data_IF_193039382258
#
_entry.id   IF_193039382258
#
_cell.length_a   1.000
_cell.length_b   1.000
_cell.length_c   1.000
_cell.angle_alpha   90.00
_cell.angle_beta   90.00
_cell.angle_gamma   90.00
#
_symmetry.space_group_name_H-M   'P 1'
#
loop_
_entity.id
_entity.type
_entity.pdbx_description
1 polymer ?
#
# COMPACT_ATOMS: atom_id res chain seq x y z
N UNK A 1 -23.58 -47.27 -43.64
CA UNK A 1 -22.92 -45.79 -43.59
C UNK A 1 -21.92 -46.07 -44.30
N UNK A 2 -21.32 -47.00 -44.72
CA UNK A 2 -20.21 -47.15 -45.39
C UNK A 2 -20.46 -46.15 -47.22
N UNK A 3 -21.67 -46.04 -47.74
CA UNK A 3 -21.96 -45.38 -48.86
C UNK A 3 -22.26 -44.10 -49.22
N UNK A 4 -21.99 -43.37 -48.38
CA UNK A 4 -22.06 -41.99 -48.47
C UNK A 4 -20.61 -41.16 -48.97
N UNK A 5 -19.43 -41.77 -48.15
CA UNK A 5 -18.52 -40.84 -48.88
C UNK A 5 -18.59 -41.76 -50.54
N UNK A 6 -18.42 -42.52 -50.17
CA UNK A 6 -18.28 -42.78 -52.11
C UNK A 6 -18.62 -41.90 -53.18
N UNK A 7 -20.04 -41.18 -53.29
CA UNK A 7 -20.68 -40.63 -53.85
C UNK A 7 -20.15 -39.44 -54.30
N UNK A 8 -18.87 -38.40 -53.48
CA UNK A 8 -19.14 -37.60 -53.23
C UNK A 8 -17.71 -37.26 -54.37
N UNK A 9 -17.72 -35.76 -54.89
CA UNK A 9 -16.56 -35.73 -55.74
C UNK A 9 -15.24 -35.35 -55.06
N UNK A 10 -14.01 -35.51 -55.58
CA UNK A 10 -12.48 -35.56 -55.07
C UNK A 10 -12.59 -34.12 -54.22
N UNK A 11 -12.93 -32.86 -54.92
CA UNK A 11 -12.86 -31.65 -54.57
C UNK A 11 -13.63 -31.64 -53.17
N UNK A 12 -14.83 -32.17 -53.14
CA UNK A 12 -15.42 -32.48 -51.83
C UNK A 12 -15.15 -32.61 -50.69
N UNK A 13 -14.01 -33.97 -50.96
CA UNK A 13 -13.61 -34.60 -50.13
C UNK A 13 -12.45 -34.22 -49.17
N UNK A 14 -11.61 -33.42 -50.26
CA UNK A 14 -10.89 -32.32 -49.86
C UNK A 14 -10.97 -31.10 -49.10
N UNK A 15 -12.25 -30.60 -49.56
CA UNK A 15 -12.68 -29.89 -48.42
C UNK A 15 -13.11 -30.16 -47.00
N UNK A 16 -14.02 -31.25 -46.80
CA UNK A 16 -14.48 -31.83 -45.86
C UNK A 16 -13.31 -32.09 -45.05
N UNK A 17 -11.86 -32.52 -45.23
CA UNK A 17 -10.98 -32.60 -45.05
C UNK A 17 -10.12 -31.69 -44.47
N UNK A 18 -10.28 -30.67 -44.87
CA UNK A 18 -9.28 -28.94 -44.87
C UNK A 18 -10.25 -28.42 -43.56
N UNK A 19 -11.65 -29.09 -44.13
CA UNK A 19 -12.17 -27.94 -42.79
C UNK A 19 -12.57 -28.94 -41.41
N UNK A 20 -12.43 -29.91 -41.56
CA UNK A 20 -12.30 -30.67 -40.30
C UNK A 20 -10.83 -30.86 -39.67
N UNK A 21 -9.88 -30.36 -40.05
CA UNK A 21 -8.56 -29.39 -39.43
C UNK A 21 -8.57 -28.26 -39.39
N UNK A 22 -8.96 -27.76 -40.18
CA UNK A 22 -9.01 -25.78 -40.56
C UNK A 22 -10.13 -25.83 -39.45
N UNK A 23 -11.26 -25.86 -38.87
CA UNK A 23 -12.11 -25.53 -38.00
C UNK A 23 -11.45 -25.80 -36.22
N UNK A 24 -11.02 -26.66 -35.80
CA UNK A 24 -10.19 -27.15 -34.50
C UNK A 24 -8.84 -26.32 -34.82
N UNK A 25 -8.65 -25.74 -35.87
CA UNK A 25 -7.17 -24.58 -35.76
C UNK A 25 -7.69 -23.11 -35.34
N UNK A 26 -8.64 -22.56 -36.41
CA UNK A 26 -9.47 -21.40 -35.49
C UNK A 26 -10.41 -21.55 -35.07
N UNK A 27 -10.38 -22.43 -34.52
CA UNK A 27 -10.54 -22.27 -33.23
C UNK A 27 -9.94 -21.82 -31.80
N UNK A 28 -8.97 -23.15 -31.98
CA UNK A 28 -7.97 -22.98 -31.26
C UNK A 28 -6.90 -21.58 -31.32
N UNK A 29 -6.92 -21.17 -32.20
CA UNK A 29 -6.39 -19.62 -32.46
C UNK A 29 -6.94 -18.53 -32.06
N UNK A 30 -8.43 -18.45 -31.95
CA UNK A 30 -9.46 -17.39 -31.19
C UNK A 30 -9.38 -17.73 -29.85
N UNK A 31 -9.23 -18.83 -29.52
CA UNK A 31 -9.07 -19.47 -28.08
C UNK A 31 -7.38 -18.68 -27.69
N UNK A 32 -6.44 -19.08 -28.37
CA UNK A 32 -5.34 -18.19 -27.97
C UNK A 32 -5.10 -16.80 -27.86
N UNK A 33 -5.50 -16.17 -28.88
CA UNK A 33 -5.39 -15.07 -28.92
C UNK A 33 -6.32 -14.23 -28.03
N UNK A 34 -7.42 -14.83 -27.62
CA UNK A 34 -8.65 -14.45 -26.90
C UNK A 34 -7.53 -14.41 -25.21
N UNK A 35 -6.63 -16.05 -25.00
CA UNK A 35 -6.21 -15.74 -23.61
C UNK A 35 -4.87 -14.65 -23.63
N UNK A 36 -4.16 -14.54 -24.88
CA UNK A 36 -3.40 -13.53 -24.68
C UNK A 36 -3.37 -11.99 -24.32
N UNK A 37 -4.84 -11.63 -25.25
CA UNK A 37 -5.15 -10.28 -24.66
C UNK A 37 -5.91 -10.21 -23.46
N UNK A 38 -5.89 -11.51 -22.44
CA UNK A 38 -7.21 -11.93 -21.49
C UNK A 38 -5.31 -11.14 -20.55
N UNK A 39 -4.61 -11.71 -20.22
CA UNK A 39 -3.28 -11.52 -20.08
C UNK A 39 -3.02 -9.76 -20.14
N UNK A 40 -2.69 -9.77 -21.34
CA UNK A 40 -2.53 -7.96 -21.70
C UNK A 40 -3.24 -6.68 -21.02
N UNK A 41 -4.71 -7.15 -20.77
CA UNK A 41 -5.68 -6.14 -20.04
C UNK A 41 -5.41 -6.55 -18.70
N UNK A 42 -4.74 -7.80 -17.91
CA UNK A 42 -4.66 -8.14 -16.62
C UNK A 42 -3.27 -7.02 -16.23
N UNK A 43 -2.03 -7.43 -17.10
CA UNK A 43 -0.77 -6.22 -16.88
C UNK A 43 -1.38 -5.25 -16.79
N UNK A 44 -2.08 -4.26 -18.03
CA UNK A 44 -2.26 -3.32 -18.12
C UNK A 44 -2.58 -2.36 -17.06
N UNK A 45 -3.82 -3.41 -15.96
CA UNK A 45 -4.17 -2.61 -15.33
C UNK A 45 -3.52 -2.85 -13.46
N UNK A 46 -2.30 -3.27 -13.22
CA UNK A 46 -1.48 -3.45 -12.53
C UNK A 46 -0.46 -2.48 -12.74
N UNK A 47 -0.41 -1.21 -14.17
CA UNK A 47 0.71 -0.30 -13.98
C UNK A 47 -0.60 0.56 -14.01
N UNK A 48 -1.75 0.56 -14.19
CA UNK A 48 -3.09 1.60 -13.87
C UNK A 48 -2.85 1.90 -12.09
N UNK A 49 -3.49 0.35 -11.42
CA UNK A 49 -3.27 0.26 -10.09
C UNK A 49 -1.82 0.65 -9.08
N UNK A 50 -1.06 0.70 -9.71
CA UNK A 50 0.23 1.50 -9.26
C UNK A 50 0.41 3.02 -9.47
N UNK A 51 0.05 3.37 -10.29
CA UNK A 51 0.20 4.99 -10.69
C UNK A 51 -1.18 5.17 -9.85
N UNK A 52 -2.19 5.26 -9.66
CA UNK A 52 -3.65 5.43 -8.58
C UNK A 52 -2.66 5.34 -7.26
N UNK A 53 -2.16 4.05 -6.77
CA UNK A 53 -1.61 3.88 -5.42
C UNK A 53 -0.35 4.82 -5.00
N UNK A 54 0.50 5.10 -6.38
CA UNK A 54 1.89 6.13 -5.66
C UNK A 54 1.29 7.36 -4.70
N UNK A 55 0.24 8.40 -5.33
CA UNK A 55 -0.53 9.24 -4.68
C UNK A 55 -0.87 8.99 -2.99
N UNK A 56 -1.68 7.44 -2.58
CA UNK A 56 -2.68 7.24 -1.42
C UNK A 56 -1.18 7.08 -0.68
N UNK A 57 -0.11 6.40 -1.17
CA UNK A 57 1.03 6.12 -0.39
C UNK A 57 1.80 7.59 0.50
N UNK A 58 1.74 8.10 -0.76
CA UNK A 58 2.26 9.75 0.01
C UNK A 58 1.16 10.14 1.15
N UNK A 59 -0.45 10.33 0.54
CA UNK A 59 -1.39 10.60 1.59
C UNK A 59 -0.63 10.43 3.23
N UNK A 60 -0.93 8.72 3.25
CA UNK A 60 -0.76 8.14 4.42
C UNK A 60 1.07 8.78 4.98
N UNK A 61 1.99 8.98 4.58
CA UNK A 61 3.18 9.91 4.88
C UNK A 61 3.09 11.47 5.46
N UNK A 62 2.31 11.86 4.35
CA UNK A 62 1.85 13.32 4.67
C UNK A 62 1.17 13.80 5.90
N UNK A 63 -0.13 12.85 6.11
CA UNK A 63 -1.08 12.87 6.38
C UNK A 63 -0.62 12.51 7.90
N UNK A 64 -0.03 11.48 8.31
CA UNK A 64 0.95 11.28 9.65
C UNK A 64 1.98 11.92 10.08
N UNK A 65 2.52 12.67 9.39
CA UNK A 65 3.85 14.47 9.37
C UNK A 65 2.58 15.10 9.90
N UNK A 66 1.55 15.33 9.18
CA UNK A 66 0.56 16.78 9.46
C UNK A 66 -0.08 16.41 11.13
N UNK A 67 -0.17 14.65 11.25
CA UNK A 67 -0.89 15.00 12.57
C UNK A 67 -0.23 14.99 13.59
N UNK A 68 1.25 14.85 13.53
CA UNK A 68 2.31 14.94 14.17
C UNK A 68 2.55 16.28 14.40
N UNK A 69 2.98 16.78 13.83
CA UNK A 69 3.29 18.30 13.58
C UNK A 69 2.04 19.32 14.73
N UNK A 70 0.60 18.90 13.64
CA UNK A 70 -0.63 19.34 14.84
C UNK A 70 -0.72 19.39 16.07
N UNK A 71 -0.03 18.39 16.48
CA UNK A 71 -0.20 17.59 18.03
C UNK A 71 0.28 18.25 19.00
N UNK A 72 1.78 18.44 18.45
CA UNK A 72 2.56 19.21 19.02
C UNK A 72 2.90 20.79 19.15
N UNK A 73 2.23 21.06 17.98
CA UNK A 73 1.59 22.57 18.01
C UNK A 73 0.89 22.95 19.56
N UNK A 74 -0.29 22.28 19.55
CA UNK A 74 -1.66 21.76 20.06
C UNK A 74 -1.13 21.54 21.38
N UNK A 75 -0.02 21.12 21.84
CA UNK A 75 0.59 21.08 22.98
C UNK A 75 1.64 22.17 23.81
N UNK A 76 1.79 23.05 22.56
CA UNK A 76 2.38 24.39 22.84
C UNK A 76 3.94 24.32 22.64
N UNK A 77 3.93 23.58 21.55
CA UNK A 77 5.45 23.72 20.56
C UNK A 77 5.51 24.79 19.61
N UNK A 78 5.58 25.66 20.05
CA UNK A 78 5.08 27.03 19.24
C UNK A 78 6.39 27.02 18.04
N UNK A 79 7.78 26.86 17.85
CA UNK A 79 9.00 26.64 16.90
C UNK A 79 7.98 25.62 16.07
N UNK A 80 6.96 25.05 16.02
CA UNK A 80 6.66 24.45 14.78
C UNK A 80 5.33 24.88 14.43
N UNK A 81 4.40 25.44 14.90
CA UNK A 81 3.71 26.33 13.96
C UNK A 81 3.68 26.69 13.07
N UNK A 82 4.88 26.78 12.28
CA UNK A 82 5.42 27.81 11.14
C UNK A 82 5.65 26.48 10.19
N UNK A 83 5.34 25.05 10.14
CA UNK A 83 5.49 24.19 9.92
C UNK A 83 4.43 23.61 9.78
N UNK A 84 3.29 23.70 10.03
CA UNK A 84 1.81 23.49 10.07
C UNK A 84 1.47 23.74 8.59
N UNK A 85 1.47 24.99 8.02
CA UNK A 85 0.93 25.36 6.57
C UNK A 85 2.02 24.63 5.47
N UNK A 86 3.54 24.18 5.90
CA UNK A 86 3.70 23.81 4.73
C UNK A 86 3.46 22.07 5.19
N UNK A 87 3.01 21.34 5.83
CA UNK A 87 2.48 20.25 6.15
C UNK A 87 1.43 20.19 5.52
N UNK A 88 0.28 21.46 5.44
CA UNK A 88 -0.84 21.10 4.85
C UNK A 88 -0.47 21.03 3.58
N UNK A 89 0.09 21.90 2.82
CA UNK A 89 0.18 22.08 1.37
C UNK A 89 1.33 20.55 0.81
N UNK A 90 1.64 20.03 2.01
CA UNK A 90 2.31 18.39 1.26
C UNK A 90 1.01 17.35 0.89
N UNK A 91 0.17 17.71 1.93
CA UNK A 91 -0.98 17.13 1.79
C UNK A 91 -1.87 17.11 1.10
N UNK A 92 -2.06 18.69 0.34
CA UNK A 92 -3.06 19.07 -0.31
C UNK A 92 -2.64 18.89 -2.07
N UNK A 93 -1.35 18.86 -2.14
CA UNK A 93 -0.60 18.30 -3.27
C UNK A 93 -0.47 16.84 -3.51
N UNK A 94 -0.71 16.59 -2.77
CA UNK A 94 -0.85 14.57 -2.95
C UNK A 94 -2.13 14.16 -2.79
N UNK A 95 -3.02 14.97 -2.92
CA UNK A 95 -4.68 14.83 -3.19
C UNK A 95 -4.77 15.47 -4.16
N UNK A 96 -4.05 16.54 -5.38
CA UNK A 96 -4.00 17.11 -6.41
C UNK A 96 -3.49 15.74 -7.15
N UNK A 97 -2.45 15.36 -7.17
CA UNK A 97 -1.48 13.75 -7.81
C UNK A 97 -2.54 12.79 -7.50
N UNK A 98 -3.57 12.47 -6.72
CA UNK A 98 -4.67 11.45 -6.27
C UNK A 98 -5.87 12.07 -7.33
N UNK A 99 -6.63 12.88 -7.65
CA UNK A 99 -7.30 13.66 -8.52
C UNK A 99 -7.12 13.43 -9.66
N UNK A 100 -5.06 13.57 -10.05
CA UNK A 100 -5.35 13.51 -11.36
C UNK A 100 -5.20 12.20 -11.90
N UNK A 101 -4.71 10.87 -10.61
CA UNK A 101 -4.66 9.85 -10.68
C UNK A 101 -6.28 9.18 -11.26
N UNK A 102 -7.26 9.97 -10.51
CA UNK A 102 -8.61 9.32 -10.45
C UNK A 102 -9.16 10.17 -11.92
N UNK A 103 -8.85 11.00 -12.61
CA UNK A 103 -9.11 11.32 -13.74
C UNK A 103 -9.14 10.84 -14.35
N UNK A 104 -8.39 9.53 -14.24
CA UNK A 104 -7.20 9.04 -16.07
C UNK A 104 -7.93 7.64 -15.67
N UNK A 105 -7.71 7.11 -13.96
CA UNK A 105 -8.01 5.68 -13.85
C UNK A 105 -8.94 5.38 -12.97
N UNK A 106 -9.61 6.18 -12.43
CA UNK A 106 -10.78 6.01 -11.17
C UNK A 106 -12.04 5.20 -11.79
N UNK A 107 -12.41 5.40 -12.54
CA UNK A 107 -13.29 4.37 -13.42
C UNK A 107 -13.14 3.15 -13.82
N UNK A 108 -11.62 2.81 -14.40
CA UNK A 108 -11.31 1.42 -14.71
C UNK A 108 -11.21 0.70 -13.47
N UNK A 109 -10.70 1.18 -12.21
CA UNK A 109 -10.34 1.00 -10.75
C UNK A 109 -11.62 0.78 -9.80
N UNK A 110 -12.94 0.84 -10.48
CA UNK A 110 -14.27 0.78 -10.07
C UNK A 110 -14.32 1.97 -8.74
N UNK A 111 -13.54 3.23 -8.46
CA UNK A 111 -13.92 4.59 -7.99
C UNK A 111 -15.17 4.91 -8.58
N UNK A 112 -16.24 4.56 -8.86
CA UNK A 112 -17.59 4.97 -8.33
C UNK A 112 -18.48 4.48 -7.42
N UNK A 113 -19.73 5.39 -7.58
CA UNK A 113 -20.69 4.69 -6.41
C UNK A 113 -21.00 3.15 -6.16
N UNK A 114 -21.29 2.47 -7.41
CA UNK A 114 -21.84 1.35 -7.86
C UNK A 114 -20.22 0.50 -7.45
N UNK A 115 -19.18 0.55 -7.78
CA UNK A 115 -18.02 0.11 -7.73
C UNK A 115 -17.34 -0.01 -6.18
N UNK A 116 -17.53 0.51 -5.50
CA UNK A 116 -17.35 1.30 -3.93
C UNK A 116 -18.42 0.31 -3.20
N UNK A 117 -19.82 0.84 -3.77
CA UNK A 117 -20.88 0.25 -2.80
C UNK A 117 -21.07 -1.23 -2.99
N UNK A 118 -20.83 -2.52 -3.84
CA UNK A 118 -20.63 -3.23 -4.41
C UNK A 118 -19.36 -4.28 -3.82
N UNK A 119 -18.63 -3.59 -3.08
CA UNK A 119 -17.76 -4.15 -2.24
C UNK A 119 -17.47 -3.68 -0.55
N UNK A 120 -19.04 -2.91 0.09
CA UNK A 120 -18.67 -2.57 1.02
C UNK A 120 -17.75 -1.31 1.70
N UNK A 121 -17.68 -0.34 0.60
CA UNK A 121 -16.07 0.41 0.65
C UNK A 121 -16.88 2.14 0.43
N UNK A 122 -18.40 2.40 0.48
CA UNK A 122 -19.03 3.31 0.25
C UNK A 122 -18.22 4.78 0.75
N UNK A 123 -17.48 4.65 2.26
CA UNK A 123 -16.38 5.49 2.58
C UNK A 123 -15.36 5.92 2.05
N UNK A 124 -14.83 4.70 1.49
CA UNK A 124 -13.47 5.17 0.36
C UNK A 124 -13.47 6.01 -0.83
N UNK A 125 -14.81 7.02 -0.80
CA UNK A 125 -14.83 7.70 -2.02
C UNK A 125 -14.01 8.87 -1.81
N UNK A 126 -13.37 9.26 -3.16
CA UNK A 126 -12.16 10.10 -3.35
C UNK A 126 -12.61 11.47 -2.78
N UNK A 127 -13.64 12.14 -3.01
CA UNK A 127 -14.30 13.16 -2.80
C UNK A 127 -14.77 13.53 -1.36
N UNK A 128 -15.39 12.27 -0.21
CA UNK A 128 -15.44 12.14 1.00
C UNK A 128 -14.08 12.60 1.42
N UNK A 129 -13.17 12.07 1.15
CA UNK A 129 -12.23 11.67 1.40
C UNK A 129 -11.20 12.91 1.74
N UNK A 130 -11.33 13.75 0.65
CA UNK A 130 -10.91 14.90 0.18
C UNK A 130 -11.59 16.19 1.29
N UNK A 131 -12.77 16.06 1.46
CA UNK A 131 -13.97 16.69 2.64
C UNK A 131 -13.32 16.48 4.04
N UNK A 132 -13.02 15.16 4.38
CA UNK A 132 -12.25 14.93 5.64
C UNK A 132 -11.41 15.60 5.68
N UNK A 133 -10.27 15.58 4.81
CA UNK A 133 -9.05 16.29 4.79
C UNK A 133 -9.25 17.56 4.70
N UNK A 134 -9.90 18.59 4.23
CA UNK A 134 -10.45 19.89 4.37
C UNK A 134 -10.76 20.51 5.08
N UNK A 135 -11.84 19.52 6.36
CA UNK A 135 -12.52 19.72 7.63
C UNK A 135 -11.20 20.24 8.65
N UNK A 136 -10.59 18.85 8.72
CA UNK A 136 -9.07 18.38 9.60
C UNK A 136 -8.53 20.10 9.30
N UNK A 137 -7.77 20.21 8.30
CA UNK A 137 -6.95 21.47 7.76
C UNK A 137 -7.82 22.80 8.56
N UNK A 138 -8.89 23.24 8.32
CA UNK A 138 -9.51 24.21 8.32
C UNK A 138 -9.57 23.82 10.54
N UNK A 139 -9.97 23.31 10.85
CA UNK A 139 -10.38 23.24 12.19
C UNK A 139 -8.97 22.89 13.23
N UNK A 140 -7.94 22.01 12.64
CA UNK A 140 -6.59 21.67 13.67
C UNK A 140 -6.33 22.68 14.40
N UNK A 141 -6.53 23.89 14.18
CA UNK A 141 -5.41 25.03 15.53
C UNK A 141 -6.61 24.75 16.49
N UNK A 142 -7.89 24.59 16.02
CA UNK A 142 -9.14 25.21 17.29
C UNK A 142 -9.57 23.82 17.62
N UNK A 143 -9.59 22.40 17.13
CA UNK A 143 -10.17 21.67 17.72
C UNK A 143 -9.14 21.06 18.83
N UNK A 144 -10.03 20.02 19.57
CA UNK A 144 -8.97 19.30 20.79
C UNK A 144 -8.40 18.45 20.24
N UNK A 145 -7.10 17.82 20.74
CA UNK A 145 -6.21 17.31 20.25
C UNK A 145 -6.51 15.71 20.24
N UNK A 146 -7.69 15.46 21.22
CA UNK A 146 -8.18 14.35 21.42
C UNK A 146 -9.24 14.19 19.49
N UNK A 147 -10.13 14.91 19.12
CA UNK A 147 -10.47 15.06 17.94
C UNK A 147 -10.08 15.07 16.81
N UNK A 148 -8.79 16.12 17.13
CA UNK A 148 -7.66 15.98 15.82
C UNK A 148 -6.75 14.81 15.71
N UNK A 149 -6.53 13.93 16.75
CA UNK A 149 -5.72 12.82 16.92
C UNK A 149 -6.98 11.73 15.82
N UNK A 150 -8.36 11.79 16.51
CA UNK A 150 -9.95 10.88 15.75
C UNK A 150 -9.87 10.91 14.63
N UNK A 151 -9.73 12.39 14.02
CA UNK A 151 -10.28 12.91 12.51
C UNK A 151 -8.84 12.09 11.81
N UNK A 152 -7.86 12.45 12.07
CA UNK A 152 -6.61 11.98 11.17
C UNK A 152 -6.54 10.35 11.37
N UNK A 153 -6.76 9.62 12.12
CA UNK A 153 -6.82 7.86 12.51
C UNK A 153 -7.85 7.77 11.63
N UNK A 154 -8.97 7.89 11.08
CA UNK A 154 -10.03 8.06 10.64
C UNK A 154 -10.04 8.19 9.40
N UNK A 155 -9.29 9.25 8.74
CA UNK A 155 -8.53 9.59 7.49
C UNK A 155 -7.54 8.60 6.79
N UNK A 156 -6.41 8.40 7.84
CA UNK A 156 -5.34 7.11 7.78
C UNK A 156 -6.06 5.65 7.37
N UNK A 157 -7.02 5.68 7.81
CA UNK A 157 -8.12 4.43 7.44
C UNK A 157 -8.93 4.27 6.51
N UNK A 158 -9.27 5.33 5.87
CA UNK A 158 -10.03 5.42 5.16
C UNK A 158 -9.46 5.77 3.17
N UNK A 159 -8.04 5.75 3.95
CA UNK A 159 -6.60 5.59 2.93
C UNK A 159 -6.41 4.44 2.81
N UNK A 160 -6.35 3.52 3.55
CA UNK A 160 -6.39 2.61 3.37
C UNK A 160 -7.14 1.84 2.91
N UNK A 161 -8.12 2.11 3.25
CA UNK A 161 -9.48 1.44 2.52
C UNK A 161 -9.81 1.81 1.04
N UNK A 162 -9.30 2.81 0.43
CA UNK A 162 -8.53 3.03 -0.93
C UNK A 162 -7.77 1.88 -1.44
N UNK A 163 -6.36 2.40 -1.16
CA UNK A 163 -5.30 0.90 -1.21
C UNK A 163 -6.12 -0.28 -1.48
N UNK A 164 -6.14 -0.63 -0.70
CA UNK A 164 -6.98 -1.93 -0.83
C UNK A 164 -8.07 -2.56 -1.46
N UNK A 165 -8.96 -1.12 -2.03
CA UNK A 165 -9.29 -1.40 -3.50
C UNK A 165 -8.89 -1.38 -4.81
N UNK A 166 -7.91 -0.37 -5.07
CA UNK A 166 -7.07 -0.56 -5.96
C UNK A 166 -6.13 -2.04 -5.82
N UNK A 167 -5.78 -2.27 -4.60
CA UNK A 167 -5.49 -4.23 -5.25
C UNK A 167 -6.77 -5.00 -5.31
N UNK A 168 -7.61 -5.33 -5.09
CA UNK A 168 -8.42 -5.81 -5.53
C UNK A 168 -9.34 -5.26 -6.86
N UNK A 169 -8.58 -4.16 -7.74
CA UNK A 169 -9.56 -3.96 -8.89
C UNK A 169 -8.10 -3.74 -9.86
N UNK A 170 -7.15 -3.54 -9.39
CA UNK A 170 -5.61 -3.73 -10.11
C UNK A 170 -5.18 -5.05 -10.62
N UNK A 171 -6.02 -6.30 -10.01
CA UNK A 171 -5.68 -7.40 -10.08
C UNK A 171 -4.34 -8.09 -9.49
N UNK A 172 -3.92 -6.97 -8.42
CA UNK A 172 -2.25 -6.62 -8.18
C UNK A 172 -2.46 -7.96 -7.11
N UNK A 173 -2.95 -8.35 -6.81
CA UNK A 173 -3.33 -9.63 -5.67
C UNK A 173 -3.36 -10.95 -6.54
N UNK A 174 -3.50 -10.91 -7.78
CA UNK A 174 -4.19 -12.16 -7.93
C UNK A 174 -3.30 -12.85 -9.20
N UNK A 175 -2.02 -12.49 -9.44
CA UNK A 175 -0.72 -12.81 -9.96
C UNK A 175 -0.47 -14.44 -9.69
N UNK A 176 -0.67 -15.29 -10.74
CA UNK A 176 -0.41 -16.68 -10.34
C UNK A 176 1.09 -16.82 -10.66
N UNK A 177 2.32 -15.81 -10.48
CA UNK A 177 3.43 -16.10 -10.75
C UNK A 177 3.51 -15.77 -8.90
N UNK A 178 4.58 -16.92 -8.11
CA UNK A 178 4.68 -16.71 -6.94
C UNK A 178 5.76 -14.98 -6.36
N UNK A 179 6.48 -15.18 -7.05
CA UNK A 179 7.20 -13.78 -6.68
C UNK A 179 6.58 -12.32 -7.24
N UNK A 180 5.81 -12.36 -8.63
CA UNK A 180 5.14 -10.92 -8.49
C UNK A 180 3.97 -10.56 -7.38
N UNK A 181 3.21 -12.49 -7.05
CA UNK A 181 2.45 -11.84 -5.85
C UNK A 181 2.92 -11.45 -4.66
N UNK A 182 4.24 -11.87 -3.79
CA UNK A 182 4.46 -11.97 -2.87
C UNK A 182 5.57 -10.28 -2.78
N UNK A 183 5.78 -9.76 -4.18
CA UNK A 183 6.37 -8.34 -4.22
C UNK A 183 4.76 -7.71 -4.02
N UNK A 184 3.84 -8.07 -4.60
CA UNK A 184 2.40 -7.40 -4.08
C UNK A 184 2.09 -7.04 -3.22
N UNK A 185 2.11 -8.34 -2.46
CA UNK A 185 1.62 -8.41 -0.83
C UNK A 185 2.41 -7.66 -0.17
N UNK A 186 3.69 -7.09 -0.39
CA UNK A 186 4.50 -6.42 0.61
C UNK A 186 4.05 -4.53 -0.20
N UNK A 187 3.73 -4.52 -1.24
CA UNK A 187 3.46 -3.10 -1.56
C UNK A 187 2.12 -2.78 -1.15
N UNK A 188 1.35 -3.71 -1.53
CA UNK A 188 0.16 -3.43 -1.37
C UNK A 188 -0.87 -3.56 -0.03
N UNK A 189 -0.10 -4.61 0.57
CA UNK A 189 -0.99 -5.06 2.30
C UNK A 189 0.17 -4.39 3.09
N UNK A 190 1.40 -4.95 3.29
CA UNK A 190 1.77 -4.81 4.29
C UNK A 190 2.95 -3.25 4.45
N UNK A 191 2.90 -3.11 3.10
CA UNK A 191 4.30 -1.58 3.56
C UNK A 191 3.18 -0.23 4.19
N UNK A 192 2.03 -0.42 3.40
CA UNK A 192 1.14 0.61 3.68
C UNK A 192 0.67 0.72 5.31
N UNK A 193 0.07 -0.91 5.63
CA UNK A 193 -0.10 -0.83 6.92
C UNK A 193 0.76 -0.35 7.84
N UNK A 194 1.91 -1.13 7.50
CA UNK A 194 2.80 -0.68 8.36
C UNK A 194 3.16 0.82 8.72
N UNK A 195 3.47 1.69 7.55
CA UNK A 195 3.15 3.27 7.31
C UNK A 195 2.10 3.51 8.40
N UNK A 196 0.86 3.01 8.22
CA UNK A 196 0.05 4.07 9.05
C UNK A 196 -0.10 3.18 10.46
N UNK A 197 0.41 2.39 10.93
CA UNK A 197 0.83 2.18 12.17
C UNK A 197 1.81 3.21 12.71
N UNK A 198 3.18 2.85 12.10
CA UNK A 198 4.35 3.98 12.24
C UNK A 198 3.23 5.42 13.00
N UNK A 199 2.67 5.82 12.04
CA UNK A 199 2.07 6.91 12.27
C UNK A 199 1.44 7.03 13.47
N UNK A 200 0.50 5.94 13.30
CA UNK A 200 -0.17 6.38 15.15
C UNK A 200 0.67 6.12 16.36
N UNK A 201 1.56 4.93 15.96
CA UNK A 201 2.54 5.07 17.07
C UNK A 201 3.18 6.08 17.61
N UNK A 202 4.19 7.28 16.24
CA UNK A 202 4.61 8.38 16.68
C UNK A 202 3.64 8.80 17.55
N UNK A 203 2.40 9.31 17.20
CA UNK A 203 1.35 9.65 17.89
C UNK A 203 1.06 9.49 19.54
N UNK A 204 0.81 8.36 19.41
CA UNK A 204 0.65 7.97 20.94
C UNK A 204 2.18 7.91 21.63
N UNK A 205 3.52 7.48 21.28
CA UNK A 205 4.74 7.52 22.01
C UNK A 205 4.73 9.37 22.45
N UNK A 206 4.91 10.34 21.23
CA UNK A 206 5.25 11.50 21.42
C UNK A 206 4.77 11.88 22.82
N UNK A 207 3.29 11.84 22.91
CA UNK A 207 2.13 12.47 23.73
C UNK A 207 3.10 11.85 25.10
N UNK A 208 2.87 10.39 25.25
CA UNK A 208 3.34 10.19 26.67
C UNK A 208 5.16 10.74 27.16
N UNK A 209 6.01 10.50 26.27
CA UNK A 209 7.22 10.77 26.14
C UNK A 209 7.18 12.16 26.48
N UNK A 210 6.80 13.37 25.83
CA UNK A 210 6.37 14.58 26.65
C UNK A 210 6.15 14.19 27.96
N UNK A 211 4.41 14.15 28.28
CA UNK A 211 4.05 13.93 29.74
C UNK A 211 5.49 13.03 30.75
N UNK A 212 6.46 12.52 30.08
CA UNK A 212 7.42 11.56 31.12
C UNK A 212 6.66 10.72 31.65
N UNK A 213 5.60 10.11 30.91
CA UNK A 213 5.13 8.88 31.70
C UNK A 213 3.84 8.64 30.77
N UNK A 214 3.74 7.05 30.68
CA UNK A 214 2.72 6.45 29.43
C UNK A 214 1.83 5.90 30.71
N UNK A 215 0.65 6.06 30.29
CA UNK A 215 -0.77 5.59 31.08
C UNK A 215 -0.72 4.38 30.94
N UNK A 216 -1.68 3.21 31.60
CA UNK A 216 -1.59 2.07 31.67
C UNK A 216 -1.94 1.52 30.46
N UNK A 217 -2.76 2.09 29.03
CA UNK A 217 -3.76 2.39 28.45
C UNK A 217 -2.66 2.62 26.78
N UNK A 218 -1.62 3.57 27.13
CA UNK A 218 -0.98 3.95 25.96
C UNK A 218 0.30 2.29 26.32
N UNK A 219 0.86 1.98 27.43
CA UNK A 219 1.51 1.08 27.80
C UNK A 219 1.39 -0.12 27.01
N UNK A 220 -0.05 -0.85 26.89
CA UNK A 220 -0.64 -1.59 25.87
C UNK A 220 -0.37 -1.39 24.70
N UNK A 221 -0.70 -0.25 24.28
CA UNK A 221 -1.01 0.38 23.09
C UNK A 221 0.64 0.03 22.18
N UNK A 222 1.10 0.19 22.80
CA UNK A 222 2.66 0.46 22.71
C UNK A 222 3.41 -0.99 22.29
N UNK A 223 2.88 -1.55 23.36
CA UNK A 223 3.31 -3.36 23.60
C UNK A 223 2.46 -4.37 21.85
N UNK A 224 1.31 -3.60 21.74
CA UNK A 224 0.58 -4.21 20.57
C UNK A 224 1.36 -3.30 19.10
N UNK A 225 1.92 -2.26 19.52
CA UNK A 225 2.52 -1.63 18.41
C UNK A 225 3.81 -2.71 18.12
N UNK A 226 4.38 -3.00 18.97
CA UNK A 226 5.59 -3.48 19.36
C UNK A 226 5.70 -4.96 18.65
N UNK A 227 4.30 -5.59 18.94
CA UNK A 227 4.39 -7.01 18.26
C UNK A 227 3.79 -7.16 16.83
N UNK A 228 2.81 -6.12 16.49
CA UNK A 228 2.67 -6.03 14.82
C UNK A 228 3.79 -5.70 14.39
N UNK A 229 4.82 -4.80 15.01
CA UNK A 229 5.96 -4.79 14.07
C UNK A 229 6.62 -5.41 13.46
N UNK A 230 7.08 -6.51 14.95
CA UNK A 230 7.91 -7.53 14.56
C UNK A 230 7.24 -8.70 13.39
N UNK A 231 6.07 -9.00 13.80
CA UNK A 231 5.19 -9.68 12.78
C UNK A 231 5.29 -9.03 11.31
N UNK A 232 4.99 -8.13 11.08
CA UNK A 232 5.55 -6.71 9.79
C UNK A 232 6.52 -7.30 9.18
N UNK A 233 7.48 -6.88 9.99
CA UNK A 233 8.67 -6.99 9.15
C UNK A 233 9.33 -9.10 8.99
N UNK A 234 9.27 -9.95 9.97
CA UNK A 234 8.98 -11.37 9.74
C UNK A 234 8.52 -11.75 8.65
N UNK A 235 7.06 -11.55 8.77
CA UNK A 235 5.93 -11.39 6.86
C UNK A 235 6.54 -10.67 6.08
N UNK A 236 7.25 -9.45 5.98
CA UNK A 236 7.98 -8.93 4.72
C UNK A 236 9.30 -9.57 4.09
N UNK A 237 10.05 -10.08 5.48
CA UNK A 237 11.19 -10.58 5.25
C UNK A 237 11.20 -12.11 4.53
N UNK A 238 9.94 -12.96 5.25
CA UNK A 238 9.49 -13.93 4.16
C UNK A 238 8.97 -14.03 3.09
N UNK A 239 8.46 -12.67 2.52
CA UNK A 239 7.61 -12.49 1.26
C UNK A 239 8.44 -12.66 0.74
N UNK A 240 10.01 -11.38 1.02
CA UNK A 240 10.67 -10.96 0.13
C UNK A 240 11.71 -12.36 -0.13
N UNK A 241 12.12 -12.93 0.97
CA UNK A 241 12.81 -14.46 0.20
C UNK A 241 12.39 -15.36 -0.37
N UNK A 242 10.52 -15.49 -0.20
CA UNK A 242 10.58 -16.19 -1.57
C UNK A 242 10.17 -15.75 -2.64
N UNK A 243 10.28 -14.03 -3.33
CA UNK A 243 10.92 -13.47 -3.86
C UNK A 243 12.09 -14.01 -5.09
N UNK A 244 13.04 -14.23 -3.28
CA UNK A 244 14.40 -13.85 -4.40
C UNK A 244 15.06 -15.87 -4.66
N UNK A 245 14.09 -16.52 -3.43
CA UNK A 245 14.04 -17.96 -4.37
C UNK A 245 13.53 -18.20 -5.44
N UNK A 246 12.38 -17.87 -5.69
CA UNK A 246 12.18 -18.17 -7.10
C UNK A 246 12.36 -17.30 -8.13
N UNK A 247 13.44 -16.28 -8.08
CA UNK A 247 14.26 -16.46 -9.05
C UNK A 247 15.33 -16.50 -9.11
N UNK A 248 16.04 -17.53 -7.85
CA UNK A 248 17.38 -18.28 -7.80
C UNK A 248 18.30 -18.57 -9.35
N UNK A 249 16.90 -19.65 -10.08
CA UNK A 249 17.55 -19.88 -11.77
C UNK A 249 17.69 -19.24 -12.51
N UNK A 250 17.36 -17.79 -12.60
CA UNK A 250 17.33 -16.57 -13.15
C UNK A 250 18.65 -15.67 -12.97
N UNK A 251 19.83 -15.57 -13.21
CA UNK A 251 20.98 -15.21 -12.20
C UNK A 251 20.56 -13.40 -12.63
N UNK A 252 20.35 -13.13 -13.64
CA UNK A 252 20.43 -11.73 -14.02
C UNK A 252 19.10 -11.30 -13.40
N UNK A 253 17.53 -11.29 -13.74
CA UNK A 253 16.93 -11.28 -12.50
C UNK A 253 17.01 -11.24 -11.17
N UNK A 254 17.58 -12.23 -10.61
CA UNK A 254 17.99 -12.38 -9.01
C UNK A 254 18.85 -10.85 -8.81
N UNK A 255 19.87 -11.41 -9.42
CA UNK A 255 20.77 -9.73 -9.10
C UNK A 255 19.83 -8.23 -8.92
N UNK A 256 19.40 -8.13 -10.34
CA UNK A 256 18.81 -7.19 -10.14
C UNK A 256 17.97 -6.71 -8.98
N UNK A 257 16.87 -7.76 -8.50
CA UNK A 257 16.47 -7.76 -6.90
C UNK A 257 16.32 -7.56 -5.90
N UNK A 258 17.79 -8.58 -6.09
CA UNK A 258 18.73 -8.13 -4.67
C UNK A 258 19.52 -6.77 -4.46
N UNK A 259 19.53 -6.44 -5.45
CA UNK A 259 19.89 -4.69 -5.45
C UNK A 259 19.11 -3.95 -5.33
N UNK A 260 17.70 -4.24 -5.57
CA UNK A 260 16.82 -3.24 -5.65
C UNK A 260 16.22 -3.25 -4.38
N UNK A 261 15.96 -4.76 -3.90
CA UNK A 261 15.34 -4.37 -2.43
C UNK A 261 16.26 -4.90 -0.95
N UNK A 262 17.25 -5.42 -1.42
CA UNK A 262 18.26 -5.77 0.07
C UNK A 262 18.59 -4.37 0.54
N UNK A 263 19.00 -3.80 0.10
CA UNK A 263 19.86 -2.55 0.73
C UNK A 263 18.43 -2.08 1.44
N UNK A 264 17.08 -1.68 0.66
CA UNK A 264 16.00 -0.86 1.66
C UNK A 264 15.51 -1.95 2.25
N UNK A 265 15.06 -2.88 2.63
CA UNK A 265 15.04 -3.65 3.42
C UNK A 265 16.09 -3.78 4.65
N UNK A 266 17.46 -4.28 4.49
CA UNK A 266 17.58 -3.72 5.55
C UNK A 266 17.83 -2.46 6.62
N UNK A 267 17.53 -1.45 5.65
CA UNK A 267 17.44 -0.15 6.15
C UNK A 267 16.15 0.02 7.16
N UNK A 268 15.10 0.11 6.48
CA UNK A 268 14.04 -0.70 7.73
C UNK A 268 13.77 -1.62 8.78
N UNK A 269 14.68 -2.69 8.52
CA UNK A 269 14.64 -3.71 9.77
C UNK A 269 16.00 -2.56 10.75
N UNK A 270 17.21 -2.65 10.16
CA UNK A 270 17.60 -1.93 11.17
C UNK A 270 17.01 -0.73 11.89
N UNK A 271 16.25 0.56 10.99
CA UNK A 271 15.73 1.59 11.96
C UNK A 271 14.30 0.67 12.75
N UNK A 272 13.38 -0.09 12.07
CA UNK A 272 12.36 -0.35 13.19
C UNK A 272 12.90 -1.57 14.31
N UNK A 273 14.08 -1.79 14.57
CA UNK A 273 14.88 -2.58 15.51
C UNK A 273 15.10 -1.88 16.88
N UNK A 274 15.48 -0.29 15.92
CA UNK A 274 15.95 0.44 16.94
C UNK A 274 14.18 1.53 17.27
N UNK A 275 13.54 0.88 16.74
CA UNK A 275 12.38 1.39 17.63
C UNK A 275 11.49 0.53 18.52
N UNK A 276 11.83 -0.88 18.24
CA UNK A 276 11.23 -1.65 19.29
C UNK A 276 11.82 -1.66 20.81
N UNK A 277 13.50 -1.33 20.34
CA UNK A 277 13.88 -0.89 21.34
C UNK A 277 13.94 0.11 22.34
N UNK A 278 12.89 1.11 21.55
CA UNK A 278 12.58 2.46 22.57
C UNK A 278 11.34 1.56 22.97
N UNK A 279 10.17 1.06 22.01
CA UNK A 279 8.86 0.49 22.52
C UNK A 279 9.21 -0.07 23.83
N UNK A 280 10.43 -1.28 23.58
CA UNK A 280 10.42 -2.12 25.38
C UNK A 280 10.28 -1.13 26.46
N UNK A 281 10.78 0.05 26.20
CA UNK A 281 11.24 0.83 27.77
C UNK A 281 9.59 1.53 27.77
N UNK A 282 8.93 1.99 26.60
CA UNK A 282 7.92 2.51 26.94
C UNK A 282 6.75 1.36 27.56
N UNK A 283 6.89 0.89 27.22
CA UNK A 283 5.47 -0.14 27.30
C UNK A 283 5.52 -0.98 29.18
N UNK A 284 6.60 -1.38 29.24
CA UNK A 284 7.09 -1.95 30.53
C UNK A 284 7.19 -0.90 31.82
N UNK A 285 7.95 0.52 31.41
CA UNK A 285 7.81 1.44 32.02
C UNK A 285 8.88 0.83 33.20
N UNK A 286 9.88 0.34 32.66
CA UNK A 286 11.55 -0.40 33.41
C UNK A 286 12.43 0.67 32.96
N UNK A 287 12.96 1.36 33.32
CA UNK A 287 14.26 1.89 32.77
C UNK A 287 13.93 3.94 32.64
N UNK A 288 15.20 4.67 32.17
CA UNK A 288 14.32 5.65 31.91
C UNK A 288 13.84 6.01 30.06
N UNK A 289 12.35 6.62 30.52
CA UNK A 289 12.18 6.71 28.85
C UNK A 289 12.83 7.32 27.73
N UNK A 290 12.63 6.99 26.39
CA UNK A 290 13.62 7.88 25.72
C UNK A 290 13.46 9.41 25.33
N UNK A 291 14.44 10.15 24.84
CA UNK A 291 14.14 11.16 24.76
C UNK A 291 12.99 11.44 23.49
N UNK A 292 11.91 12.38 23.43
CA UNK A 292 10.97 12.13 22.74
C UNK A 292 11.32 12.43 21.13
N UNK A 293 12.41 13.64 21.04
CA UNK A 293 13.00 13.76 19.44
C UNK A 293 13.73 12.62 19.26
N UNK A 294 14.36 12.04 19.99
CA UNK A 294 15.55 10.65 19.54
C UNK A 294 14.28 9.78 19.00
N UNK A 295 13.46 9.41 19.84
CA UNK A 295 12.35 8.53 19.85
C UNK A 295 11.76 8.56 17.71
N UNK A 296 11.26 9.88 17.97
CA UNK A 296 10.57 10.62 16.76
C UNK A 296 11.42 10.78 15.49
N UNK A 297 13.02 10.99 15.68
CA UNK A 297 14.02 10.90 14.59
C UNK A 297 14.21 9.37 14.00
N UNK A 298 13.42 8.55 14.64
CA UNK A 298 14.09 6.76 14.66
C UNK A 298 12.59 6.31 13.74
N UNK A 299 11.47 6.87 14.53
CA UNK A 299 10.46 6.69 13.89
C UNK A 299 10.31 7.07 12.65
N UNK A 300 10.70 8.73 12.55
CA UNK A 300 10.70 8.88 10.82
C UNK A 300 11.58 8.14 10.09
N UNK A 301 13.05 7.78 10.42
CA UNK A 301 13.44 6.92 9.43
C UNK A 301 12.91 6.13 9.15
N UNK A 302 12.01 5.33 9.93
CA UNK A 302 11.67 4.01 9.78
C UNK A 302 10.48 4.00 8.76
N UNK A 303 9.84 4.79 8.98
CA UNK A 303 8.51 5.76 7.89
C UNK A 303 9.60 5.61 6.45
N UNK A 304 10.49 6.78 6.47
CA UNK A 304 10.82 6.65 5.31
C UNK A 304 11.83 5.95 4.42
N UNK A 305 12.11 4.74 5.64
CA UNK A 305 12.61 2.89 4.78
C UNK A 305 11.61 2.61 4.75
N UNK A 306 10.71 2.40 4.87
CA UNK A 306 9.45 1.82 4.47
C UNK A 306 8.94 2.07 3.20
N UNK A 307 8.84 3.32 3.14
CA UNK A 307 8.67 4.54 1.85
C UNK A 307 9.50 4.17 0.37
N UNK A 308 10.95 3.94 0.82
CA UNK A 308 11.90 3.11 0.11
C UNK A 308 11.65 1.87 -0.27
N UNK A 309 11.41 1.19 0.71
CA UNK A 309 11.24 -0.10 -0.08
C UNK A 309 10.34 -0.40 -0.47
N UNK A 310 9.02 0.45 -0.38
CA UNK A 310 7.91 0.16 -1.36
C UNK A 310 8.47 0.86 -2.54
N UNK A 311 8.89 1.29 -2.61
CA UNK A 311 8.99 2.33 -4.46
C UNK A 311 9.79 1.38 -4.64
N UNK A 312 10.70 0.95 -4.19
CA UNK A 312 11.68 -0.87 -5.02
C UNK A 312 10.55 -1.99 -5.49
N UNK A 313 9.62 -2.07 -4.20
CA UNK A 313 8.74 -3.54 -4.54
C UNK A 313 7.75 -3.02 -5.47
N UNK A 314 7.64 -1.62 -5.66
CA UNK A 314 6.21 -0.95 -6.68
C UNK A 314 6.64 -0.90 -8.35
N UNK A 315 7.94 -0.25 -7.66
CA UNK A 315 8.65 -0.06 -9.42
C UNK A 315 8.84 -1.50 -10.06
#
# INVERSE_FOLDING_TARGET
>A
MKTWLHSLRIPTKLFLIGLAFGVPLVVLLVLMVGNVNRIIAFTAKEIVGNEFQRPLVELLDAVGRHQLIAQRVAAGEASLSSQLAPAQTRVDRAFEALEAAGARHGAALQFTDEGLASRHRSSAQPSLIKRNWLDIKSHVTTMAIADSTKQHAALLGDLRSMIAHVGDTSNHILDPDLDSNYLMNAAVVRLPQMQQRLAELMVVAESGLRRKTNTMSERIQLAVFASQLREDLAGLRADLQTVFNENAARPERSRALHVKLDGPLKELENSAELVLTHLKKCSTGEGSLPEPDEFLSVGLKTSAASLTLWNAASG
#
